data_IF_799961441577
#
_entry.id   IF_799961441577
#
_cell.length_a   1.000
_cell.length_b   1.000
_cell.length_c   1.000
_cell.angle_alpha   90.00
_cell.angle_beta   90.00
_cell.angle_gamma   90.00
#
_symmetry.space_group_name_H-M   'P 1'
#
loop_
_entity.id
_entity.type
_entity.pdbx_description
1 polymer ?
#
# COMPACT_ATOMS: atom_id res chain seq x y z
N UNK A 1 6.20 25.26 13.19
CA UNK A 1 7.34 23.60 13.50
C UNK A 1 6.36 23.12 12.92
N UNK A 2 7.48 22.33 12.08
CA UNK A 2 7.03 21.21 10.31
C UNK A 2 6.03 19.84 11.14
N UNK A 3 4.64 19.87 10.68
CA UNK A 3 4.28 19.20 11.48
C UNK A 3 5.07 17.54 11.21
N UNK A 4 4.87 16.48 11.71
CA UNK A 4 5.96 15.29 11.95
C UNK A 4 5.68 14.48 10.40
N UNK A 5 4.12 14.57 9.83
CA UNK A 5 3.42 13.99 8.95
C UNK A 5 4.27 14.91 7.69
N UNK A 6 4.22 16.25 7.92
CA UNK A 6 5.04 16.70 6.50
C UNK A 6 6.68 16.43 6.34
N UNK A 7 7.32 16.57 7.48
CA UNK A 7 8.86 16.08 7.30
C UNK A 7 8.91 14.56 6.77
N UNK A 8 8.04 13.71 7.46
CA UNK A 8 8.21 12.51 6.82
C UNK A 8 7.35 12.14 5.44
N UNK A 9 6.52 12.82 5.01
CA UNK A 9 6.29 13.45 3.64
C UNK A 9 7.26 13.79 2.47
N UNK A 10 8.00 15.00 2.67
CA UNK A 10 8.96 15.52 2.27
C UNK A 10 10.10 14.19 2.55
N UNK A 11 10.60 13.61 3.32
CA UNK A 11 11.83 12.65 2.96
C UNK A 11 11.51 11.74 2.36
N UNK A 12 10.25 11.11 2.24
CA UNK A 12 9.68 10.04 1.66
C UNK A 12 10.02 10.24 -0.63
N UNK A 13 9.30 11.85 -0.58
CA UNK A 13 9.22 12.23 -1.77
C UNK A 13 11.14 12.35 -1.98
N UNK A 14 12.05 12.82 -1.47
CA UNK A 14 13.60 12.94 -1.38
C UNK A 14 13.99 11.46 -1.81
N UNK A 15 13.96 10.52 -0.86
CA UNK A 15 14.20 9.25 -0.61
C UNK A 15 13.77 8.53 -2.83
N UNK A 16 12.41 8.53 -2.67
CA UNK A 16 11.85 8.40 -3.92
C UNK A 16 12.61 9.03 -5.38
N UNK A 17 13.15 9.98 -5.51
CA UNK A 17 13.96 10.48 -6.05
C UNK A 17 15.65 10.12 -6.10
N UNK A 18 16.10 10.09 -5.41
CA UNK A 18 17.34 9.68 -4.84
C UNK A 18 17.80 7.92 -5.60
N UNK A 19 16.20 7.19 -4.97
CA UNK A 19 16.18 5.47 -5.25
C UNK A 19 15.87 5.52 -6.93
N UNK A 20 15.52 6.85 -7.08
CA UNK A 20 14.55 6.29 -8.50
C UNK A 20 13.73 5.53 -8.54
N UNK A 21 12.73 5.12 -7.47
CA UNK A 21 11.72 4.53 -7.20
C UNK A 21 10.30 5.01 -8.24
N UNK A 22 9.54 3.99 -8.61
CA UNK A 22 8.53 4.16 -9.33
C UNK A 22 7.34 4.81 -8.72
N UNK A 23 6.83 4.97 -7.31
CA UNK A 23 6.38 5.33 -6.42
C UNK A 23 6.40 5.73 -5.13
N UNK A 24 5.90 6.12 -4.27
CA UNK A 24 5.54 6.61 -3.02
C UNK A 24 4.38 5.85 -2.76
N UNK A 25 4.43 4.93 -1.98
CA UNK A 25 3.18 4.31 -1.38
C UNK A 25 2.91 4.65 0.05
N UNK A 26 0.99 5.40 0.13
CA UNK A 26 0.86 5.90 0.84
C UNK A 26 -0.03 5.12 2.28
N UNK A 27 0.43 4.52 3.02
CA UNK A 27 -0.12 3.43 3.89
C UNK A 27 -0.87 4.24 5.61
N UNK A 28 -0.32 5.53 5.56
CA UNK A 28 -1.23 6.52 6.53
C UNK A 28 -1.97 7.30 5.55
N UNK A 29 -2.61 8.37 6.70
CA UNK A 29 -3.25 9.62 6.08
C UNK A 29 -2.28 10.73 6.04
N UNK A 30 -2.01 11.08 5.04
CA UNK A 30 -1.25 12.29 5.12
C UNK A 30 -2.13 13.46 3.86
N UNK A 31 -3.48 12.94 3.72
CA UNK A 31 -3.83 13.96 2.73
C UNK A 31 -3.93 15.63 2.30
N UNK A 32 -3.80 15.79 3.45
CA UNK A 32 -3.53 17.56 4.07
C UNK A 32 -2.23 17.47 3.38
N UNK A 33 -1.32 16.89 3.83
CA UNK A 33 0.12 17.31 3.78
C UNK A 33 0.49 17.43 2.20
N UNK A 34 0.11 16.06 1.31
CA UNK A 34 -0.25 16.60 0.35
C UNK A 34 -0.56 17.53 -0.44
N UNK A 35 -1.95 17.82 -0.09
CA UNK A 35 -2.41 18.60 -0.71
C UNK A 35 -1.64 20.15 -0.54
N UNK A 36 -1.00 20.64 0.24
CA UNK A 36 -0.59 21.27 0.56
C UNK A 36 1.32 21.73 -0.24
N UNK A 37 1.44 20.42 -0.74
CA UNK A 37 2.79 20.80 -1.64
C UNK A 37 2.23 21.75 -3.21
N UNK A 38 3.25 22.13 -3.55
CA UNK A 38 3.14 22.76 -4.53
C UNK A 38 3.00 21.77 -5.74
N UNK A 39 2.34 22.02 -7.05
CA UNK A 39 2.01 21.35 -8.18
C UNK A 39 3.31 20.54 -8.83
N UNK A 40 4.55 21.47 -8.87
CA UNK A 40 5.52 20.69 -9.34
C UNK A 40 6.50 19.66 -8.44
N UNK A 41 6.33 19.38 -7.17
CA UNK A 41 6.33 18.50 -5.93
C UNK A 41 5.40 17.36 -6.09
N UNK A 42 4.09 17.40 -6.77
CA UNK A 42 3.26 16.72 -6.53
C UNK A 42 3.50 15.85 -7.88
N UNK A 43 3.71 16.37 -9.07
CA UNK A 43 3.95 15.68 -10.00
C UNK A 43 5.71 15.10 -10.01
N UNK A 44 6.48 15.48 -9.46
CA UNK A 44 7.79 14.74 -9.12
C UNK A 44 8.03 13.27 -8.69
N UNK A 45 7.10 13.02 -8.22
CA UNK A 45 6.85 11.02 -7.86
C UNK A 45 5.47 10.79 -8.23
N UNK A 46 5.49 9.92 -8.86
CA UNK A 46 3.62 8.97 -8.67
C UNK A 46 3.45 8.76 -7.17
N UNK A 47 2.16 9.08 -6.89
CA UNK A 47 1.68 8.97 -5.44
C UNK A 47 0.55 7.89 -5.63
N UNK A 48 0.60 6.54 -4.64
CA UNK A 48 -0.70 5.94 -4.32
C UNK A 48 -0.71 5.67 -3.41
N UNK A 49 -1.96 6.37 -2.74
CA UNK A 49 -3.12 5.77 -1.49
C UNK A 49 -3.44 4.38 -1.29
N UNK A 50 -2.94 4.04 0.09
CA UNK A 50 -3.66 2.85 0.20
C UNK A 50 -4.82 3.25 1.27
N UNK A 51 -6.00 3.03 0.77
CA UNK A 51 -7.52 3.41 1.74
C UNK A 51 -8.24 2.16 1.48
N UNK A 52 -9.30 2.49 2.45
CA UNK A 52 -10.58 1.49 2.29
C UNK A 52 -11.64 2.33 1.05
N UNK A 53 -12.54 1.41 0.50
CA UNK A 53 -13.48 1.36 -0.43
C UNK A 53 -14.17 2.90 -0.53
N UNK A 54 -14.64 3.00 1.06
CA UNK A 54 -15.38 3.98 1.36
C UNK A 54 -14.63 5.26 1.49
N UNK A 55 -13.41 5.19 1.49
CA UNK A 55 -12.70 6.35 1.27
C UNK A 55 -12.54 7.13 0.14
N UNK A 56 -12.40 8.75 -0.54
CA UNK A 56 -12.51 9.60 -1.29
C UNK A 56 -10.73 10.56 -1.45
N UNK A 57 -10.63 10.10 -2.48
CA UNK A 57 -9.21 10.95 -2.64
C UNK A 57 -9.85 12.59 -2.61
N UNK A 58 -9.51 13.64 -2.49
CA UNK A 58 -9.44 15.20 -2.69
C UNK A 58 -9.22 14.84 -4.26
N UNK A 59 -9.91 15.55 -4.82
CA UNK A 59 -10.21 16.22 -6.01
C UNK A 59 -8.45 16.89 -6.53
N UNK A 60 -8.03 18.04 -5.81
CA UNK A 60 -6.49 18.35 -5.82
C UNK A 60 -5.69 17.22 -6.00
N UNK A 61 -6.31 15.98 -5.64
CA UNK A 61 -4.60 14.99 -5.67
C UNK A 61 -4.60 13.99 -6.85
N UNK A 62 -6.14 14.03 -7.10
CA UNK A 62 -6.58 13.36 -8.36
C UNK A 62 -5.63 12.75 -9.87
N UNK A 63 -4.95 14.15 -10.07
CA UNK A 63 -4.27 14.04 -10.72
C UNK A 63 -3.10 13.87 -11.10
N UNK A 64 -2.94 13.57 -9.72
CA UNK A 64 -1.29 13.11 -9.05
C UNK A 64 -1.05 11.49 -8.36
N UNK A 65 -2.15 11.20 -8.10
CA UNK A 65 -2.45 10.33 -6.80
C UNK A 65 -3.46 9.17 -7.50
N UNK A 66 -2.94 7.89 -6.84
CA UNK A 66 -3.85 6.16 -7.54
C UNK A 66 -4.45 6.51 -6.29
N UNK A 67 -5.76 5.51 -6.26
CA UNK A 67 -6.24 5.19 -4.99
C UNK A 67 -6.07 3.34 -5.07
N UNK A 68 -5.64 2.77 -4.38
CA UNK A 68 -5.25 1.09 -4.11
C UNK A 68 -6.27 0.76 -3.15
N UNK A 69 -7.36 0.35 -3.40
CA UNK A 69 -8.44 -0.35 -2.17
C UNK A 69 -8.27 -1.51 -1.19
N UNK A 70 -7.88 -0.89 -0.06
CA UNK A 70 -7.89 -2.38 0.83
C UNK A 70 -9.05 -2.85 1.69
N UNK A 71 -9.43 -4.10 1.91
CA UNK A 71 -10.75 -4.71 2.45
C UNK A 71 -10.99 -4.00 3.68
N UNK A 72 -12.04 -3.49 4.42
CA UNK A 72 -11.85 -2.88 5.36
C UNK A 72 -12.01 -3.69 7.01
N UNK A 73 -10.59 -4.24 7.09
CA UNK A 73 -10.19 -5.25 8.26
C UNK A 73 -9.30 -4.27 8.66
N UNK A 74 -9.16 -4.69 10.42
CA UNK A 74 -8.01 -4.67 11.36
C UNK A 74 -6.51 -4.88 10.73
N UNK A 75 -5.92 -4.16 10.06
CA UNK A 75 -4.58 -4.82 9.87
C UNK A 75 -3.68 -4.37 10.65
N UNK A 76 -2.25 -5.02 10.69
CA UNK A 76 -1.56 -4.41 11.32
C UNK A 76 -0.36 -3.81 10.25
N UNK A 77 0.30 -3.11 10.46
CA UNK A 77 1.19 -1.97 9.71
C UNK A 77 2.03 -2.91 8.78
N UNK A 78 2.19 -3.87 8.89
CA UNK A 78 3.15 -4.65 8.08
C UNK A 78 2.44 -5.51 7.06
N UNK A 79 1.23 -6.07 7.49
CA UNK A 79 -0.16 -6.96 7.02
C UNK A 79 -0.18 -5.64 5.89
N UNK A 80 -0.75 -4.33 6.27
CA UNK A 80 -1.64 -3.40 5.50
C UNK A 80 -0.32 -3.32 4.00
N UNK A 81 1.25 -3.05 4.62
CA UNK A 81 2.01 -2.86 3.52
C UNK A 81 1.87 -4.26 2.45
N UNK A 82 2.24 -5.61 2.89
CA UNK A 82 1.89 -6.94 2.39
C UNK A 82 0.87 -6.63 1.16
N UNK A 83 -0.23 -6.83 1.99
CA UNK A 83 -1.86 -6.54 0.96
C UNK A 83 -1.89 -5.99 0.08
N UNK A 84 -0.87 -4.02 0.55
CA UNK A 84 -1.48 -3.43 -0.85
C UNK A 84 -0.29 -4.04 -1.77
N UNK A 85 1.05 -4.18 -1.68
CA UNK A 85 1.94 -4.68 -2.56
C UNK A 85 1.75 -5.77 -3.00
N UNK A 86 1.10 -6.61 -2.58
CA UNK A 86 0.11 -8.01 -3.39
C UNK A 86 -0.98 -8.00 -4.52
N UNK A 87 -1.96 -6.80 -3.90
CA UNK A 87 -3.09 -6.22 -4.94
C UNK A 87 -2.36 -5.28 -5.82
N UNK A 88 -1.49 -4.24 -5.43
CA UNK A 88 -0.37 -3.79 -6.77
C UNK A 88 -0.29 -4.67 -7.59
N UNK A 89 0.38 -5.93 -7.38
CA UNK A 89 1.06 -6.59 -8.45
C UNK A 89 -0.06 -7.28 -9.19
N UNK A 90 -0.79 -8.04 -8.68
CA UNK A 90 -2.30 -8.47 -9.27
C UNK A 90 -2.97 -7.58 -10.00
N UNK A 91 -3.61 -6.05 -9.62
CA UNK A 91 -4.15 -5.54 -10.72
C UNK A 91 -2.92 -4.07 -11.49
N UNK A 92 -1.73 -5.12 -11.58
CA UNK A 92 -0.70 -4.01 -13.18
C UNK A 92 -0.20 -3.04 -12.22
N UNK A 93 -0.33 -2.88 -11.07
CA UNK A 93 -0.04 -1.23 -10.89
C UNK A 93 1.61 -1.23 -10.57
N UNK A 94 2.05 -2.58 -9.61
CA UNK A 94 3.46 -2.80 -9.53
C UNK A 94 4.02 -4.10 -10.46
N UNK A 95 5.44 -4.20 -10.54
CA UNK A 95 5.93 -5.71 -11.29
C UNK A 95 7.06 -5.64 -10.36
N UNK A 96 7.73 -7.09 -10.69
CA UNK A 96 9.17 -7.15 -10.23
C UNK A 96 10.03 -6.70 -10.94
N UNK A 97 10.59 -6.04 -9.79
CA UNK A 97 11.84 -5.12 -9.94
C UNK A 97 11.60 -3.52 -10.07
N UNK A 98 10.22 -3.70 -9.15
CA UNK A 98 9.84 -1.99 -9.20
C UNK A 98 10.58 -1.55 -8.07
N UNK A 99 11.11 0.21 -7.67
CA UNK A 99 11.38 0.04 -6.17
C UNK A 99 10.04 1.15 -5.88
N UNK A 100 9.63 0.41 -5.03
CA UNK A 100 8.49 1.39 -3.85
C UNK A 100 9.19 2.00 -2.53
N UNK A 101 9.20 3.43 -2.44
CA UNK A 101 9.16 3.78 -0.97
C UNK A 101 7.66 4.03 -0.30
N UNK A 102 7.66 3.60 0.83
CA UNK A 102 6.43 3.29 1.09
C UNK A 102 6.55 4.13 2.64
N UNK A 103 5.83 4.92 3.01
CA UNK A 103 5.62 5.55 4.25
C UNK A 103 4.23 5.07 5.12
N UNK A 104 4.36 4.94 6.21
CA UNK A 104 3.60 4.23 7.43
C UNK A 104 3.57 4.53 8.08
N UNK A 105 2.42 3.89 9.02
CA UNK A 105 2.60 4.83 10.72
C UNK A 105 1.37 3.92 11.49
N UNK A 106 1.15 3.94 12.54
CA UNK A 106 0.70 3.05 13.09
C UNK A 106 -0.73 3.90 12.99
N UNK A 107 -1.75 3.27 12.92
CA UNK A 107 -3.19 4.02 12.55
C UNK A 107 -3.59 4.81 13.83
N UNK A 108 -3.60 3.68 14.92
CA UNK A 108 -3.81 4.39 16.26
C UNK A 108 -3.52 5.80 16.45
N UNK A 109 -1.95 6.62 15.70
CA UNK A 109 -1.36 7.37 15.99
C UNK A 109 -2.14 8.64 15.64
N UNK A 110 -2.41 8.44 13.89
CA UNK A 110 -2.60 9.18 12.93
C UNK A 110 -1.48 9.95 12.40
N UNK A 111 -0.41 9.32 12.49
CA UNK A 111 0.34 10.27 11.57
C UNK A 111 1.88 9.14 11.51
N UNK A 112 2.92 9.54 10.49
CA UNK A 112 3.53 8.73 9.95
C UNK A 112 4.70 8.92 11.04
N UNK A 113 5.51 7.07 10.81
CA UNK A 113 6.59 6.82 11.56
C UNK A 113 7.87 6.37 11.18
N UNK A 114 7.67 6.31 10.15
CA UNK A 114 8.13 4.64 9.43
C UNK A 114 8.17 5.29 7.56
N UNK A 115 9.44 4.57 7.28
CA UNK A 115 9.46 4.94 5.67
C UNK A 115 10.01 3.18 5.19
N UNK A 116 9.80 3.02 4.52
CA UNK A 116 10.03 1.21 3.98
C UNK A 116 10.35 1.83 2.01
N UNK A 117 12.10 1.05 2.24
CA UNK A 117 12.18 1.05 0.84
C UNK A 117 12.38 -0.40 0.53
N UNK A 118 10.91 -0.70 -1.09
CA UNK A 118 10.51 -2.02 -1.02
C UNK A 118 11.01 -2.57 -3.09
N UNK A 119 12.00 -3.18 -2.60
CA UNK A 119 12.46 -3.62 -4.23
C UNK A 119 11.49 -5.10 -4.52
N UNK A 120 10.55 -4.74 -5.25
CA UNK A 120 9.31 -5.49 -5.48
C UNK A 120 9.88 -7.02 -6.39
N UNK A 121 10.03 -8.52 -5.45
CA UNK A 121 10.48 -9.08 -5.86
C UNK A 121 12.14 -9.44 -5.00
N UNK A 122 12.17 -8.90 -4.39
CA UNK A 122 13.51 -9.11 -3.69
C UNK A 122 13.53 -9.15 -1.99
N UNK A 123 12.38 -9.08 -1.46
CA UNK A 123 11.74 -8.63 -0.21
C UNK A 123 11.36 -10.34 0.50
N UNK A 124 12.21 -11.12 0.98
CA UNK A 124 11.57 -12.96 1.39
C UNK A 124 10.64 -12.23 2.37
N UNK A 125 10.44 -11.49 3.10
CA UNK A 125 9.62 -11.13 4.52
C UNK A 125 8.48 -10.70 3.81
N UNK A 126 8.18 -10.27 2.46
CA UNK A 126 6.93 -9.79 1.89
C UNK A 126 6.60 -10.56 0.65
N UNK A 127 6.34 -11.25 0.92
CA UNK A 127 5.53 -12.40 -0.47
C UNK A 127 6.55 -12.28 -1.27
N UNK A 128 7.42 -13.51 -1.63
CA UNK A 128 8.67 -13.50 -3.04
C UNK A 128 7.86 -13.56 -4.18
N UNK A 129 8.19 -12.38 -5.35
CA UNK A 129 7.28 -12.52 -6.41
C UNK A 129 7.01 -13.74 -7.25
N UNK A 130 8.08 -14.60 -7.25
CA UNK A 130 7.96 -15.93 -7.84
C UNK A 130 6.43 -16.50 -6.94
N UNK A 131 5.87 -16.51 -5.58
CA UNK A 131 4.82 -16.86 -5.52
C UNK A 131 3.57 -16.05 -6.12
N UNK A 132 4.15 -15.16 -5.85
CA UNK A 132 2.84 -13.94 -6.93
C UNK A 132 2.48 -13.90 -8.48
N UNK A 133 3.89 -13.68 -8.69
CA UNK A 133 4.15 -14.26 -10.13
C UNK A 133 3.34 -15.27 -10.58
N UNK A 134 3.21 -16.78 -9.93
CA UNK A 134 2.64 -17.98 -10.33
C UNK A 134 1.42 -17.42 -10.08
N UNK A 135 0.81 -16.94 -9.35
CA UNK A 135 -0.67 -16.85 -9.57
C UNK A 135 -1.31 -15.80 -9.59
N UNK A 136 -0.97 -14.58 -10.09
CA UNK A 136 -0.73 -13.21 -11.49
C UNK A 136 -1.18 -14.03 -12.89
N UNK A 137 -0.30 -15.13 -12.83
CA UNK A 137 -0.54 -15.67 -14.48
C UNK A 137 -1.41 -16.35 -14.40
N UNK A 138 -1.81 -16.75 -13.68
CA UNK A 138 -2.75 -18.71 -13.18
C UNK A 138 -4.25 -17.80 -12.99
N UNK A 139 -4.61 -16.84 -11.97
CA UNK A 139 -5.73 -16.73 -11.75
C UNK A 139 -5.94 -14.71 -12.18
N UNK A 140 -7.12 -14.85 -12.27
CA UNK A 140 -7.99 -13.63 -12.41
C UNK A 140 -7.80 -12.99 -10.98
N UNK A 141 -8.19 -11.31 -11.82
CA UNK A 141 -7.73 -10.11 -10.75
C UNK A 141 -8.70 -10.59 -9.60
N UNK A 142 -9.96 -10.57 -10.30
CA UNK A 142 -11.41 -10.41 -9.51
C UNK A 142 -11.51 -11.80 -8.71
N UNK A 143 -11.27 -12.74 -9.45
CA UNK A 143 -10.76 -13.80 -8.79
C UNK A 143 -10.08 -13.78 -7.18
N UNK A 144 -8.56 -13.29 -7.54
CA UNK A 144 -7.88 -13.29 -6.53
C UNK A 144 -8.07 -12.39 -5.37
N UNK A 145 -9.25 -10.88 -5.75
CA UNK A 145 -9.47 -10.09 -4.95
C UNK A 145 -10.72 -10.35 -3.89
N UNK A 146 -11.45 -11.48 -4.54
CA UNK A 146 -12.48 -12.10 -4.21
C UNK A 146 -11.78 -12.85 -2.79
N UNK A 147 -11.03 -13.93 -3.27
CA UNK A 147 -10.75 -14.70 -2.40
C UNK A 147 -9.32 -13.55 -1.21
N UNK A 148 -8.92 -13.03 -1.19
CA UNK A 148 -8.47 -11.88 -0.15
C UNK A 148 -9.29 -11.06 0.73
N UNK A 149 -10.30 -10.61 -0.16
CA UNK A 149 -11.53 -10.26 0.66
C UNK A 149 -12.14 -10.92 1.84
N UNK A 150 -12.53 -12.10 1.24
CA UNK A 150 -12.66 -13.51 2.11
C UNK A 150 -11.81 -14.10 3.50
N UNK A 151 -10.38 -14.15 3.05
CA UNK A 151 -9.41 -13.60 4.17
C UNK A 151 -9.53 -13.27 5.20
N UNK A 152 -9.26 -12.20 4.45
CA UNK A 152 -9.41 -11.13 5.59
C UNK A 152 -10.65 -10.90 6.20
N UNK A 153 -11.61 -11.35 5.95
CA UNK A 153 -12.95 -11.09 6.53
C UNK A 153 -12.72 -12.26 7.53
N UNK A 154 -12.78 -13.35 7.22
CA UNK A 154 -12.13 -14.71 7.80
C UNK A 154 -11.05 -14.53 9.39
N UNK A 155 -10.30 -13.54 8.75
CA UNK A 155 -9.42 -13.44 9.94
C UNK A 155 -9.20 -12.53 10.70
N UNK A 156 -10.36 -11.11 10.82
CA UNK A 156 -11.08 -10.52 11.59
C UNK A 156 -11.90 -11.19 12.38
N UNK A 157 -12.57 -12.26 11.70
CA UNK A 157 -13.83 -13.05 12.78
C UNK A 157 -13.04 -13.86 13.44
N UNK A 158 -12.35 -13.92 13.17
CA UNK A 158 -11.52 -15.69 14.08
C UNK A 158 -12.65 -16.52 13.53
N UNK A 159 -11.94 -17.78 14.75
CA UNK A 159 -13.16 -18.37 15.18
C UNK A 159 -12.73 -19.04 16.55
N UNK A 160 -14.01 -19.10 17.20
CA UNK A 160 -13.75 -19.53 19.08
C UNK A 160 -12.31 -18.48 19.80
N UNK A 161 -12.65 -16.72 19.34
CA UNK A 161 -11.57 -16.32 19.28
C UNK A 161 -9.67 -16.55 19.26
N UNK A 162 -9.91 -17.65 18.48
CA UNK A 162 -8.66 -18.30 17.49
C UNK A 162 -8.24 -17.38 16.64
N UNK A 163 -7.30 -17.09 15.81
CA UNK A 163 -6.49 -17.22 14.64
C UNK A 163 -6.94 -18.32 13.75
N UNK A 164 -7.29 -18.35 12.47
CA UNK A 164 -7.88 -19.15 11.76
C UNK A 164 -6.83 -19.18 10.58
N UNK A 165 -6.51 -20.32 10.07
CA UNK A 165 -5.64 -20.24 8.55
C UNK A 165 -6.53 -20.99 7.53
N UNK A 166 -6.32 -20.31 6.05
CA UNK A 166 -7.44 -20.70 5.23
C UNK A 166 -6.68 -21.05 4.14
N UNK A 167 -7.45 -22.16 3.51
CA UNK A 167 -6.59 -22.48 1.98
C UNK A 167 -7.45 -22.17 0.98
N UNK A 168 -7.14 -21.34 0.13
CA UNK A 168 -8.00 -21.26 -1.01
C UNK A 168 -7.79 -22.46 -2.18
N UNK A 169 -8.50 -22.68 -2.89
CA UNK A 169 -8.34 -23.74 -4.11
C UNK A 169 -8.74 -23.04 -5.19
N UNK A 170 -8.37 -23.02 -6.11
CA UNK A 170 -9.09 -22.04 -7.13
C UNK A 170 -8.43 -22.67 -8.53
#
# INVERSE_FOLDING_TARGET
MKSVNKTMVESAIKLAKEVKAGCVLLCVDVRGELAELSEDERKSVRFVFVMRESEELPEKLLPTAKKLELPDVNLTRVGKIKIAIAKGIVSGLFKKGDRIVCLSGVPKFGYADSIFFIDVGREFEILTSDDISDVVDSVQPEVFNAALNIACELAAQGRETRKVGTIFVL
#
